data_IF_879638161932
#
_entry.id   IF_879638161932
#
_cell.length_a   1.000
_cell.length_b   1.000
_cell.length_c   1.000
_cell.angle_alpha   90.00
_cell.angle_beta   90.00
_cell.angle_gamma   90.00
#
_symmetry.space_group_name_H-M   'P 1'
#
loop_
_entity.id
_entity.type
_entity.pdbx_description
1 polymer ?
#
# COMPACT_ATOMS: atom_id res chain seq x y z
N UNK A 1 -12.15 -5.02 -26.88
CA UNK A 1 -10.89 -5.36 -26.09
C UNK A 1 -10.48 -4.73 -24.89
N UNK A 2 -11.12 -4.80 -23.80
CA UNK A 2 -11.05 -3.37 -22.53
C UNK A 2 -9.75 -3.93 -21.71
N UNK A 3 -8.82 -3.35 -21.82
CA UNK A 3 -7.49 -3.01 -21.64
C UNK A 3 -7.74 -2.92 -19.58
N UNK A 4 -7.52 -3.72 -18.77
CA UNK A 4 -7.61 -4.37 -17.42
C UNK A 4 -6.46 -3.54 -17.01
N UNK A 5 -6.90 -2.50 -16.34
CA UNK A 5 -6.18 -1.67 -15.82
C UNK A 5 -6.02 -1.87 -14.23
N UNK A 6 -4.78 -2.23 -13.21
CA UNK A 6 -4.57 -2.03 -11.64
C UNK A 6 -4.49 -1.16 -11.51
N UNK A 7 -4.85 -0.23 -10.45
CA UNK A 7 -4.10 0.91 -9.89
C UNK A 7 -4.00 0.76 -8.57
N UNK A 8 -2.60 1.45 -7.90
CA UNK A 8 -1.71 1.20 -7.15
C UNK A 8 -1.60 2.53 -6.35
N UNK A 9 -2.23 2.83 -5.49
CA UNK A 9 -2.00 4.15 -3.81
C UNK A 9 -0.46 4.03 -3.71
N UNK A 10 0.10 4.78 -3.55
CA UNK A 10 1.04 5.40 -2.73
C UNK A 10 1.38 5.81 -1.24
N UNK A 11 0.76 5.06 -0.30
CA UNK A 11 1.06 5.57 1.03
C UNK A 11 2.26 5.97 1.71
N UNK A 12 2.66 6.64 2.45
CA UNK A 12 3.88 6.77 2.90
C UNK A 12 3.32 7.96 3.97
N UNK A 13 4.41 7.83 5.13
CA UNK A 13 4.30 8.84 6.37
C UNK A 13 5.26 9.72 7.27
N UNK A 14 5.62 10.64 7.11
CA UNK A 14 4.94 11.43 7.80
C UNK A 14 4.32 12.20 6.63
N UNK A 15 4.25 12.52 5.55
CA UNK A 15 4.46 13.57 4.37
C UNK A 15 3.02 12.66 3.39
N UNK A 16 2.50 12.08 3.69
CA UNK A 16 1.73 11.47 2.69
C UNK A 16 0.31 11.18 3.66
N UNK A 17 -0.83 10.23 2.71
CA UNK A 17 -1.88 9.79 2.96
C UNK A 17 -2.13 9.02 4.11
N UNK A 18 -3.45 9.16 4.89
CA UNK A 18 -3.25 8.83 5.76
C UNK A 18 -4.51 7.56 5.46
N UNK A 19 -4.83 7.04 7.15
CA UNK A 19 -5.96 5.57 7.27
C UNK A 19 -7.25 6.45 6.04
N UNK A 20 -7.89 7.50 6.48
CA UNK A 20 -8.38 7.80 6.31
C UNK A 20 -8.91 7.99 4.81
N UNK A 21 -7.92 9.19 4.26
CA UNK A 21 -7.61 8.95 2.66
C UNK A 21 -7.44 7.79 2.03
N UNK A 22 -6.98 6.54 2.21
CA UNK A 22 -7.04 5.38 2.10
C UNK A 22 -8.35 4.87 1.85
N UNK A 23 -9.44 5.01 3.05
CA UNK A 23 -10.52 4.50 2.94
C UNK A 23 -11.50 5.27 1.76
N UNK A 24 -11.23 6.21 1.95
CA UNK A 24 -11.79 7.59 0.81
C UNK A 24 -11.52 7.00 -0.89
N UNK A 25 -10.12 6.93 -0.78
CA UNK A 25 -9.89 6.74 -2.51
C UNK A 25 -10.26 4.72 -2.72
N UNK A 26 -10.58 4.11 -1.55
CA UNK A 26 -11.06 2.84 -1.26
C UNK A 26 -12.63 2.80 -2.22
N UNK A 27 -13.28 3.57 -1.63
CA UNK A 27 -14.59 4.18 -2.62
C UNK A 27 -14.80 4.43 -3.71
N UNK A 28 -13.58 5.43 -3.74
CA UNK A 28 -13.74 5.54 -5.64
C UNK A 28 -13.26 4.73 -6.51
N UNK A 29 -12.57 3.81 -5.62
CA UNK A 29 -12.32 2.36 -6.83
C UNK A 29 -13.31 1.32 -6.74
N UNK A 30 -13.96 1.71 -5.84
CA UNK A 30 -15.32 0.67 -5.90
C UNK A 30 -16.37 1.09 -7.31
N UNK A 31 -16.69 2.60 -6.99
CA UNK A 31 -16.93 3.00 -8.15
C UNK A 31 -16.60 2.66 -9.64
N UNK A 32 -15.23 2.72 -9.90
CA UNK A 32 -14.46 2.31 -11.33
C UNK A 32 -14.48 0.88 -11.30
N UNK A 33 -14.91 0.01 -10.22
CA UNK A 33 -14.63 -1.20 -10.67
C UNK A 33 -16.13 -1.60 -10.90
N UNK A 34 -17.32 -0.95 -10.48
CA UNK A 34 -18.60 -1.30 -10.94
C UNK A 34 -18.56 -0.12 -12.62
N UNK A 35 -18.15 0.28 -13.12
CA UNK A 35 -17.87 0.89 -14.36
C UNK A 35 -17.28 -0.39 -14.94
N UNK A 36 -16.45 -1.41 -14.49
CA UNK A 36 -15.78 -2.12 -14.90
C UNK A 36 -14.05 -1.65 -15.68
N UNK A 37 -14.00 -0.31 -15.10
CA UNK A 37 -12.44 0.51 -15.64
C UNK A 37 -11.74 -0.47 -14.51
N UNK A 38 -11.54 -0.88 -13.77
CA UNK A 38 -10.94 -1.48 -12.74
C UNK A 38 -11.36 -3.34 -12.17
N UNK A 39 -10.41 -4.03 -12.18
CA UNK A 39 -10.99 -5.26 -11.23
C UNK A 39 -10.55 -5.29 -9.88
N UNK A 40 -9.24 -4.86 -9.36
CA UNK A 40 -8.65 -5.37 -7.87
C UNK A 40 -7.93 -3.72 -7.90
N UNK A 41 -8.18 -3.18 -6.26
CA UNK A 41 -7.43 -2.38 -5.48
C UNK A 41 -6.27 -2.88 -5.09
N UNK A 42 -5.17 -1.85 -5.46
CA UNK A 42 -3.69 -2.07 -4.88
C UNK A 42 -3.40 -0.86 -4.23
N UNK A 43 -2.42 -1.27 -2.97
CA UNK A 43 -2.24 -0.50 -2.37
C UNK A 43 -0.14 -0.32 -2.70
N UNK A 44 0.85 0.67 -2.76
CA UNK A 44 2.16 0.54 -2.36
C UNK A 44 2.34 0.65 -1.47
N UNK A 45 2.96 -0.18 -0.17
CA UNK A 45 2.53 0.34 1.48
C UNK A 45 4.16 0.91 1.62
N UNK A 46 4.66 1.95 0.74
CA UNK A 46 5.72 2.49 1.23
C UNK A 46 6.37 3.36 2.62
N UNK A 47 6.80 3.06 3.43
CA UNK A 47 7.20 3.99 4.79
C UNK A 47 5.91 4.06 5.25
N UNK A 48 4.60 2.90 5.19
CA UNK A 48 3.32 2.76 5.65
C UNK A 48 3.42 2.29 7.10
N UNK A 49 2.54 1.98 8.01
CA UNK A 49 2.36 1.56 9.49
C UNK A 49 1.80 0.05 9.33
N UNK A 50 2.63 -0.76 9.05
CA UNK A 50 2.39 -2.28 9.41
C UNK A 50 0.65 -2.74 9.80
N UNK A 51 0.31 -2.31 11.05
CA UNK A 51 -0.79 -2.20 11.43
C UNK A 51 -2.29 -1.64 10.57
N UNK A 52 -2.04 -0.48 10.27
CA UNK A 52 -2.88 0.04 9.50
C UNK A 52 -3.02 -0.29 7.99
N UNK A 53 -2.02 -0.67 7.68
CA UNK A 53 -1.72 -1.38 6.09
C UNK A 53 -2.53 -2.86 6.03
N UNK A 54 -2.63 -3.85 7.51
CA UNK A 54 -3.14 -4.97 7.63
C UNK A 54 -4.72 -4.69 7.94
N UNK A 55 -4.83 -4.11 8.45
CA UNK A 55 -6.59 -3.33 8.64
C UNK A 55 -6.79 -3.27 7.42
N UNK A 56 -6.35 -2.55 6.28
CA UNK A 56 -6.96 -2.24 5.40
C UNK A 56 -6.89 -3.44 4.08
N UNK A 57 -6.03 -4.52 4.30
CA UNK A 57 -6.22 -5.70 3.70
C UNK A 57 -7.21 -6.45 4.27
N UNK A 58 -7.34 -7.19 5.75
CA UNK A 58 -8.02 -7.57 6.42
C UNK A 58 -9.75 -6.95 6.21
N UNK A 59 -10.20 -5.83 6.25
CA UNK A 59 -11.31 -5.32 5.68
C UNK A 59 -12.03 -4.92 4.17
N UNK A 60 -11.10 -5.69 3.66
CA UNK A 60 -11.27 -5.90 1.83
C UNK A 60 -10.94 -4.42 1.55
N UNK A 61 -10.54 -3.78 1.66
CA UNK A 61 -10.55 -2.75 1.07
C UNK A 61 -9.38 -2.43 -0.34
N UNK A 62 -8.70 -3.36 -0.18
CA UNK A 62 -6.92 -3.48 -0.65
C UNK A 62 -7.34 -4.98 -1.01
N UNK A 63 -7.31 -5.08 -2.30
CA UNK A 63 -6.36 -6.90 -2.40
C UNK A 63 -5.38 -7.04 -2.57
N UNK A 64 -4.65 -6.28 -2.79
CA UNK A 64 -3.35 -6.62 -2.51
C UNK A 64 -2.54 -5.40 -1.83
N UNK A 65 -1.03 -4.99 -1.16
CA UNK A 65 -0.09 -4.30 -0.57
C UNK A 65 1.44 -4.80 -1.50
N UNK A 66 1.72 -3.99 -2.38
CA UNK A 66 3.33 -3.96 -2.33
C UNK A 66 3.86 -3.00 -1.43
N UNK A 67 4.85 -4.52 -1.27
CA UNK A 67 5.81 -4.07 0.20
C UNK A 67 7.27 -4.14 -0.66
N UNK A 68 8.59 -3.29 0.04
CA UNK A 68 9.98 -3.50 -0.13
C UNK A 68 10.45 -5.02 0.88
N UNK A 69 10.44 -5.70 0.13
CA UNK A 69 10.66 -7.19 0.95
C UNK A 69 12.35 -7.75 -0.09
N UNK A 70 13.40 -7.93 0.29
CA UNK A 70 14.48 -9.06 -0.31
C UNK A 70 15.42 -9.42 0.29
N UNK A 71 16.64 -9.90 -0.27
CA UNK A 71 17.51 -10.92 0.94
C UNK A 71 17.96 -9.82 2.03
N UNK A 72 18.00 -8.65 1.63
CA UNK A 72 18.78 -8.00 2.29
C UNK A 72 17.88 -7.12 3.30
N UNK A 73 16.80 -6.50 2.66
CA UNK A 73 15.48 -5.73 3.85
C UNK A 73 14.17 -7.12 3.67
N UNK A 74 14.14 -7.48 5.04
CA UNK A 74 13.24 -8.18 5.50
C UNK A 74 12.46 -7.65 6.51
N UNK A 75 12.37 -6.65 7.23
CA UNK A 75 12.22 -5.90 8.07
C UNK A 75 10.37 -6.08 8.10
N UNK A 76 9.99 -6.45 6.64
CA UNK A 76 7.94 -6.70 6.46
C UNK A 76 8.37 -7.80 7.27
N UNK A 77 8.38 -8.85 7.35
CA UNK A 77 8.20 -9.91 8.20
C UNK A 77 8.53 -10.35 9.88
N UNK A 78 9.28 -9.56 9.99
CA UNK A 78 10.15 -9.24 11.83
C UNK A 78 10.22 -8.03 12.07
N UNK A 79 9.99 -7.85 13.01
CA UNK A 79 10.26 -6.12 13.45
C UNK A 79 11.72 -6.24 13.31
N UNK A 80 12.02 -4.88 12.94
CA UNK A 80 13.59 -4.11 13.03
C UNK A 80 14.58 -4.50 14.38
N UNK A 81 15.62 -4.85 14.12
CA UNK A 81 16.60 -4.48 15.54
C UNK A 81 16.41 -3.08 15.65
N UNK A 82 16.13 -2.35 16.76
CA UNK A 82 15.74 -1.05 17.14
C UNK A 82 17.12 0.08 17.00
N UNK A 83 18.38 -0.34 16.18
CA UNK A 83 19.48 -0.14 15.60
C UNK A 83 19.23 0.20 14.13
N UNK A 84 18.06 -0.50 13.86
CA UNK A 84 18.06 -0.50 12.00
C UNK A 84 17.20 0.90 11.89
N UNK A 85 17.93 2.22 11.66
CA UNK A 85 17.96 3.36 11.38
C UNK A 85 17.41 2.65 9.63
N UNK A 86 15.97 3.71 9.80
CA UNK A 86 15.67 3.70 8.12
C UNK A 86 17.03 4.41 6.89
N UNK A 87 17.40 3.65 6.42
CA UNK A 87 18.22 3.58 4.57
C UNK A 87 17.27 4.40 4.07
N UNK A 88 17.71 5.54 3.80
CA UNK A 88 17.55 6.71 2.58
C UNK A 88 17.88 6.03 1.37
N UNK A 89 16.69 5.42 1.10
CA UNK A 89 16.74 4.65 -0.33
C UNK A 89 16.62 5.73 -1.69
N UNK A 90 16.76 7.27 -1.27
CA UNK A 90 16.40 8.29 -2.27
C UNK A 90 17.49 9.18 -2.78
N UNK A 91 18.83 8.98 -2.39
CA UNK A 91 20.04 9.60 -2.51
C UNK A 91 20.42 8.88 -4.12
N UNK A 92 20.17 9.96 -4.72
CA UNK A 92 21.38 9.14 -6.19
C UNK A 92 22.64 8.95 -6.06
#
# INVERSE_FOLDING_TARGET
MNTCLRLDLRLAMPMGLDENDAVEISEVFDELIAEGKLRYKGITAWDGDGAVIQNLLDSGRFDTAQILYNVLNQTSLVTPPEEFADIDQGKP
#
